data_IF_999501251378
#
_entry.id   IF_999501251378
#
_cell.length_a   1.000
_cell.length_b   1.000
_cell.length_c   1.000
_cell.angle_alpha   90.00
_cell.angle_beta   90.00
_cell.angle_gamma   90.00
#
_symmetry.space_group_name_H-M   'P 1'
#
loop_
_entity.id
_entity.type
_entity.pdbx_description
1 polymer ?
#
# COMPACT_ATOMS: atom_id res chain seq x y z
N UNK A 1 10.27 12.73 8.61
CA UNK A 1 9.24 12.91 8.65
C UNK A 1 8.55 12.14 7.45
N UNK A 2 7.47 12.55 7.25
CA UNK A 2 6.67 11.51 6.54
C UNK A 2 5.49 12.10 5.79
N UNK A 3 5.22 11.84 4.62
CA UNK A 3 3.77 12.22 3.95
C UNK A 3 3.45 11.24 3.27
N UNK A 4 1.81 10.66 3.35
CA UNK A 4 1.10 10.01 2.52
C UNK A 4 0.99 10.45 0.83
N UNK A 5 1.10 9.76 -0.19
CA UNK A 5 0.20 10.35 -1.78
C UNK A 5 -0.78 10.96 -2.08
N UNK A 6 -1.59 10.05 -0.85
CA UNK A 6 -3.30 10.53 -0.94
C UNK A 6 -3.19 11.51 0.30
N UNK A 7 -2.90 12.98 -0.40
CA UNK A 7 -2.48 14.08 0.85
C UNK A 7 -3.90 14.65 1.48
N UNK A 8 -5.13 14.27 1.22
CA UNK A 8 -6.37 14.92 1.67
C UNK A 8 -7.01 13.54 2.97
N UNK A 9 -6.24 12.42 2.31
CA UNK A 9 -7.06 11.35 3.19
C UNK A 9 -5.58 10.69 3.68
N UNK A 10 -4.53 11.17 4.74
CA UNK A 10 -3.75 10.85 5.26
C UNK A 10 -3.56 11.39 6.52
N UNK A 11 -3.54 10.47 7.87
CA UNK A 11 -3.23 11.11 9.20
C UNK A 11 -1.51 10.91 8.96
N UNK A 12 -0.63 12.31 8.84
CA UNK A 12 0.54 11.75 8.95
C UNK A 12 1.11 12.72 9.38
N UNK A 13 2.99 12.88 8.96
CA UNK A 13 3.58 13.95 9.77
C UNK A 13 3.20 15.54 9.81
N UNK A 14 2.55 15.90 8.73
CA UNK A 14 2.09 17.16 8.79
C UNK A 14 0.78 17.89 9.76
N UNK A 15 0.32 16.63 10.63
CA UNK A 15 -0.77 16.99 11.62
C UNK A 15 -0.24 16.22 13.04
N UNK A 16 -0.49 15.67 13.69
CA UNK A 16 -0.56 14.95 15.10
C UNK A 16 0.65 13.70 14.96
N UNK A 17 0.96 13.31 14.02
CA UNK A 17 1.83 12.17 14.01
C UNK A 17 3.31 12.78 14.22
N UNK A 18 3.44 14.02 14.03
CA UNK A 18 4.87 14.31 13.72
C UNK A 18 6.19 13.64 12.92
N UNK A 19 7.46 13.92 13.13
CA UNK A 19 8.07 12.98 12.96
C UNK A 19 8.82 11.89 13.45
N UNK A 20 8.92 10.47 12.74
CA UNK A 20 9.30 9.71 13.14
C UNK A 20 10.61 9.48 13.50
N UNK A 21 11.14 8.31 14.69
CA UNK A 21 12.17 8.89 15.40
C UNK A 21 13.11 7.42 14.16
N UNK A 22 14.18 7.24 14.17
CA UNK A 22 14.80 6.47 13.03
C UNK A 22 14.82 5.21 13.53
N UNK A 23 14.97 4.97 15.19
CA UNK A 23 14.41 3.74 15.65
C UNK A 23 13.25 2.76 15.22
N UNK A 24 12.16 3.78 14.53
CA UNK A 24 10.94 2.46 14.16
C UNK A 24 11.00 2.93 12.38
N UNK A 25 11.97 2.85 11.81
CA UNK A 25 12.49 3.18 10.50
C UNK A 25 12.63 1.20 10.14
N UNK A 26 11.41 0.42 9.79
CA UNK A 26 11.85 -1.28 9.41
C UNK A 26 11.87 -1.31 8.29
N UNK A 27 12.32 -0.40 6.77
CA UNK A 27 12.47 -0.85 5.59
C UNK A 27 11.38 -0.27 4.22
N UNK A 28 12.05 -0.52 3.57
CA UNK A 28 11.47 0.27 2.23
C UNK A 28 10.31 -0.68 1.33
N UNK A 29 9.16 -0.38 1.08
CA UNK A 29 8.23 -0.98 0.22
C UNK A 29 8.50 -1.00 -1.41
N UNK A 30 9.05 -1.85 -1.69
CA UNK A 30 9.73 -1.98 -2.64
C UNK A 30 8.77 -3.04 -4.24
N UNK A 31 8.03 -3.30 -3.69
CA UNK A 31 7.02 -4.63 -4.74
C UNK A 31 5.86 -4.67 -3.96
N UNK A 32 4.90 -4.60 -5.04
CA UNK A 32 3.51 -5.13 -4.93
C UNK A 32 3.55 -6.23 -5.54
N UNK A 33 3.25 -7.42 -4.50
CA UNK A 33 3.49 -9.30 -4.80
C UNK A 33 2.09 -9.39 -5.19
N UNK A 34 1.08 -8.93 -4.71
CA UNK A 34 -0.39 -9.24 -4.99
C UNK A 34 -1.27 -7.65 -4.93
N UNK A 35 -2.38 -7.96 -5.62
CA UNK A 35 -3.57 -6.60 -5.84
C UNK A 35 -4.93 -7.40 -6.29
N UNK A 36 -5.99 -7.38 -5.41
CA UNK A 36 -7.07 -7.93 -5.91
C UNK A 36 -8.02 -6.38 -5.70
N UNK A 37 -9.37 -6.26 -6.67
CA UNK A 37 -10.21 -5.05 -6.46
C UNK A 37 -11.35 -5.45 -5.74
N UNK A 38 -12.02 -4.24 -5.79
CA UNK A 38 -13.68 -4.07 -4.93
C UNK A 38 -13.67 -4.78 -3.67
N UNK A 39 -13.03 -4.34 -2.45
CA UNK A 39 -13.08 -5.42 -1.64
C UNK A 39 -13.08 -6.61 -1.20
N UNK A 40 -12.97 -7.37 -2.40
CA UNK A 40 -13.29 -9.02 -2.20
C UNK A 40 -11.55 -9.42 -1.39
N UNK A 41 -11.78 -10.82 -0.87
CA UNK A 41 -10.82 -11.22 -0.19
C UNK A 41 -10.04 -11.91 -0.97
N UNK A 42 -8.94 -11.81 -0.84
CA UNK A 42 -7.68 -13.13 -1.74
C UNK A 42 -8.08 -14.08 -1.84
N UNK A 43 -8.83 -14.85 -0.74
CA UNK A 43 -9.17 -16.09 -0.72
C UNK A 43 -10.43 -16.73 -1.34
N UNK A 44 -11.04 -15.48 -1.65
CA UNK A 44 -12.00 -16.13 -2.63
C UNK A 44 -11.49 -15.90 -4.22
N UNK A 45 -10.76 -17.15 -4.37
CA UNK A 45 -10.31 -17.57 -5.01
C UNK A 45 -10.78 -17.74 -7.04
N UNK A 46 -12.51 -17.95 -6.66
CA UNK A 46 -13.78 -17.99 -7.92
C UNK A 46 -13.80 -16.24 -8.22
N UNK A 47 -13.49 -15.29 -7.59
CA UNK A 47 -13.61 -13.78 -7.88
C UNK A 47 -11.99 -13.25 -9.04
N UNK A 48 -11.03 -14.22 -8.73
CA UNK A 48 -9.67 -13.50 -9.28
C UNK A 48 -9.71 -13.26 -10.66
N UNK A 49 -10.16 -14.01 -11.50
CA UNK A 49 -10.22 -13.76 -12.94
C UNK A 49 -10.97 -12.27 -13.39
N UNK A 50 -11.51 -12.46 -12.56
CA UNK A 50 -12.32 -10.41 -12.65
C UNK A 50 -11.89 -9.42 -11.70
N UNK A 51 -11.59 -9.68 -10.43
CA UNK A 51 -11.25 -9.07 -9.59
C UNK A 51 -9.44 -8.23 -10.06
N UNK A 52 -8.93 -9.60 -9.82
CA UNK A 52 -7.21 -9.58 -9.96
C UNK A 52 -6.58 -8.48 -11.01
N UNK A 53 -5.82 -7.38 -10.07
CA UNK A 53 -5.21 -6.21 -10.81
C UNK A 53 -4.11 -6.87 -11.63
N UNK A 54 -4.06 -8.14 -12.63
CA UNK A 54 -3.00 -8.83 -13.10
C UNK A 54 -1.45 -7.42 -13.62
N UNK A 55 -2.08 -6.46 -13.86
CA UNK A 55 -0.94 -5.35 -14.14
C UNK A 55 -0.33 -5.03 -12.94
N UNK A 56 -0.47 -5.54 -11.81
CA UNK A 56 -0.02 -5.03 -10.94
C UNK A 56 0.60 -6.12 -10.40
N UNK A 57 0.95 -7.16 -10.52
CA UNK A 57 1.56 -8.25 -10.26
C UNK A 57 2.99 -8.38 -10.14
N UNK A 58 3.85 -8.48 -9.14
CA UNK A 58 5.28 -7.98 -9.32
C UNK A 58 5.59 -7.26 -9.54
N UNK A 59 4.95 -5.94 -10.07
CA UNK A 59 5.46 -4.45 -9.75
C UNK A 59 6.08 -4.15 -9.03
N UNK A 60 7.68 -3.71 -9.60
CA UNK A 60 8.41 -2.65 -8.76
C UNK A 60 7.50 -1.40 -9.00
N UNK A 61 8.22 -1.03 -7.49
CA UNK A 61 7.76 0.76 -7.16
C UNK A 61 9.39 1.03 -6.78
N UNK A 62 9.53 2.61 -7.94
CA UNK A 62 10.70 2.79 -8.32
C UNK A 62 10.66 4.62 -7.09
#
# INVERSE_FOLDING_TARGET
FMMGDNRDNSADSRFTVGYVPAENLVGRANLVFFSIAGKASPLEIWKWPSLMRASRLFHFVN
#
